data_IF_489178563247
#
_entry.id   IF_489178563247
#
_cell.length_a   1.000
_cell.length_b   1.000
_cell.length_c   1.000
_cell.angle_alpha   90.00
_cell.angle_beta   90.00
_cell.angle_gamma   90.00
#
_symmetry.space_group_name_H-M   'P 1'
#
loop_
_entity.id
_entity.type
_entity.pdbx_description
1 polymer ?
#
# COMPACT_ATOMS: atom_id res chain seq x y z
N UNK A 1 2.10 -26.31 -12.07
CA UNK A 1 1.74 -26.41 -10.50
C UNK A 1 2.99 -25.72 -9.52
N UNK A 2 4.07 -25.73 -9.81
CA UNK A 2 5.06 -25.18 -8.87
C UNK A 2 5.02 -23.40 -9.29
N UNK A 3 4.83 -23.28 -10.27
CA UNK A 3 5.06 -21.65 -10.87
C UNK A 3 3.97 -20.81 -9.54
N UNK A 4 2.67 -21.31 -10.27
CA UNK A 4 1.37 -21.03 -9.45
C UNK A 4 1.72 -20.62 -7.14
N UNK A 5 2.55 -21.52 -7.31
CA UNK A 5 2.69 -21.56 -6.17
C UNK A 5 3.86 -20.96 -5.56
N UNK A 6 4.82 -20.34 -6.62
CA UNK A 6 5.65 -19.35 -6.41
C UNK A 6 4.97 -18.28 -6.25
N UNK A 7 4.27 -18.37 -7.32
CA UNK A 7 3.39 -16.75 -7.29
C UNK A 7 2.69 -16.51 -5.87
N UNK A 8 1.77 -17.01 -5.93
CA UNK A 8 1.16 -16.98 -4.75
C UNK A 8 1.78 -17.10 -2.64
N UNK A 9 3.53 -17.07 -2.65
CA UNK A 9 3.88 -16.97 -2.33
C UNK A 9 4.79 -15.76 -2.37
N UNK A 10 4.98 -15.74 -3.22
CA UNK A 10 5.27 -13.69 -3.56
C UNK A 10 4.56 -12.80 -2.83
N UNK A 11 2.93 -13.58 -3.84
CA UNK A 11 2.07 -11.97 -3.88
C UNK A 11 1.76 -12.11 -1.80
N UNK A 12 1.50 -13.48 -1.32
CA UNK A 12 1.26 -13.30 0.18
C UNK A 12 2.41 -12.47 0.67
N UNK A 13 3.75 -12.51 0.35
CA UNK A 13 4.67 -11.71 1.28
C UNK A 13 4.50 -10.53 1.02
N UNK A 14 3.84 -10.07 -0.34
CA UNK A 14 3.39 -8.21 -0.79
C UNK A 14 2.56 -7.63 -0.01
N UNK A 15 1.43 -8.69 0.00
CA UNK A 15 0.16 -7.95 0.46
C UNK A 15 0.34 -8.33 2.01
N UNK A 16 0.97 -8.77 2.33
CA UNK A 16 1.23 -8.87 4.13
C UNK A 16 2.18 -7.48 4.39
N UNK A 17 2.88 -7.26 3.46
CA UNK A 17 4.05 -6.11 3.72
C UNK A 17 3.18 -4.86 3.56
N UNK A 18 2.69 -4.45 2.08
CA UNK A 18 1.74 -3.56 1.80
C UNK A 18 0.37 -3.45 2.98
N UNK A 19 -0.35 -4.53 3.42
CA UNK A 19 -1.25 -4.05 4.27
C UNK A 19 -0.73 -4.02 5.58
N UNK A 20 0.52 -3.60 6.59
CA UNK A 20 1.15 -2.90 7.26
C UNK A 20 1.68 -1.98 6.98
N UNK A 21 1.95 -1.59 5.68
CA UNK A 21 2.96 -0.50 5.38
C UNK A 21 2.33 1.08 5.18
N UNK A 22 1.06 0.40 4.31
CA UNK A 22 0.25 1.28 3.26
C UNK A 22 -0.18 2.45 4.89
N UNK A 23 -0.99 1.65 5.65
CA UNK A 23 -1.37 2.58 6.57
C UNK A 23 -0.73 3.19 7.65
N UNK A 24 0.68 2.97 7.62
CA UNK A 24 1.67 3.34 8.74
C UNK A 24 2.59 4.78 7.82
N UNK A 25 2.48 4.25 6.49
CA UNK A 25 3.53 5.47 5.35
C UNK A 25 2.63 6.90 5.04
N UNK A 26 1.35 6.39 4.43
CA UNK A 26 0.01 6.80 3.41
C UNK A 26 -0.66 7.09 4.18
N UNK A 27 -0.97 6.75 5.44
CA UNK A 27 -2.03 7.46 6.60
C UNK A 27 -1.51 8.68 6.56
N UNK A 28 0.46 8.89 7.18
CA UNK A 28 0.58 10.05 7.65
C UNK A 28 0.35 11.41 6.96
N UNK A 29 -0.18 11.25 5.05
CA UNK A 29 -0.52 11.85 4.34
C UNK A 29 -1.45 12.77 4.93
N UNK A 30 -2.62 11.88 5.31
CA UNK A 30 -4.41 12.60 5.18
C UNK A 30 -4.68 12.30 6.34
N UNK A 31 -3.69 11.72 8.11
CA UNK A 31 -4.36 11.47 9.26
C UNK A 31 -3.23 12.69 10.18
N UNK A 32 -3.90 12.84 11.08
CA UNK A 32 -2.81 13.67 12.01
C UNK A 32 -1.71 12.83 12.73
N UNK A 33 -0.36 13.79 12.38
CA UNK A 33 0.79 12.60 12.70
C UNK A 33 1.13 12.03 14.01
N UNK A 34 0.21 12.82 15.09
CA UNK A 34 0.25 12.41 16.29
C UNK A 34 -0.27 10.54 16.57
N UNK A 35 -0.62 9.93 15.45
CA UNK A 35 -1.52 8.67 15.22
C UNK A 35 -0.13 7.89 15.65
N UNK A 36 1.16 8.58 14.67
CA UNK A 36 2.18 7.52 14.54
C UNK A 36 3.32 7.45 15.08
N UNK A 37 4.08 6.23 15.12
CA UNK A 37 5.56 6.46 16.28
C UNK A 37 6.04 7.48 15.29
N UNK A 38 6.96 8.25 16.36
CA UNK A 38 8.03 9.10 16.11
C UNK A 38 9.01 8.57 15.16
N UNK A 39 9.39 7.44 14.98
CA UNK A 39 10.37 6.88 14.39
C UNK A 39 9.65 6.45 13.00
N UNK A 40 8.63 6.47 12.35
CA UNK A 40 8.33 6.63 11.53
C UNK A 40 8.11 7.83 10.62
N UNK A 41 7.71 8.71 11.56
CA UNK A 41 7.54 10.17 10.89
C UNK A 41 8.88 10.77 11.04
N UNK A 42 9.97 10.50 11.42
CA UNK A 42 11.93 11.05 10.89
C UNK A 42 12.07 10.20 9.78
N UNK A 43 11.24 8.91 9.93
CA UNK A 43 11.83 8.13 8.32
C UNK A 43 11.08 8.75 7.87
N UNK A 44 10.36 9.00 7.17
CA UNK A 44 9.24 9.91 5.98
C UNK A 44 10.22 10.91 5.61
N UNK A 45 10.24 12.05 7.12
CA UNK A 45 10.27 13.25 7.08
C UNK A 45 12.08 13.56 6.46
N UNK A 46 13.33 12.60 6.95
CA UNK A 46 14.03 12.19 6.09
C UNK A 46 14.60 11.96 5.04
N UNK A 47 13.47 11.21 4.46
CA UNK A 47 13.70 10.63 3.28
C UNK A 47 13.20 11.73 2.25
N UNK A 48 11.96 12.53 3.02
CA UNK A 48 11.62 13.76 2.15
C UNK A 48 12.90 14.98 1.66
N UNK A 49 13.17 15.28 2.62
CA UNK A 49 14.80 15.94 3.31
C UNK A 49 15.75 15.65 2.16
N UNK A 50 15.99 14.51 2.20
CA UNK A 50 17.15 13.61 1.39
C UNK A 50 17.23 13.12 -0.18
N UNK A 51 15.65 13.78 -0.43
CA UNK A 51 15.74 13.15 -2.11
C UNK A 51 14.59 14.54 -2.57
N UNK A 52 14.36 15.39 -1.96
CA UNK A 52 13.75 16.94 -1.91
C UNK A 52 12.38 16.47 -2.84
N UNK A 53 11.83 15.15 -1.88
CA UNK A 53 10.18 14.85 -2.61
C UNK A 53 9.44 16.14 -2.06
N UNK A 54 8.59 16.29 -3.10
CA UNK A 54 7.61 17.67 -2.85
C UNK A 54 6.56 17.09 -3.02
N UNK A 55 6.04 15.69 -3.01
CA UNK A 55 4.77 15.27 -3.18
C UNK A 55 4.97 14.96 -0.92
N UNK A 56 5.83 14.14 -0.85
CA UNK A 56 5.70 13.86 0.34
C UNK A 56 5.91 15.16 1.21
N UNK A 57 6.91 16.33 1.32
CA UNK A 57 6.98 17.44 2.08
C UNK A 57 5.83 18.37 2.04
N UNK A 58 4.87 18.84 0.76
CA UNK A 58 4.03 19.78 0.46
C UNK A 58 2.85 18.99 0.39
N UNK A 59 2.69 17.67 0.15
CA UNK A 59 1.50 17.11 0.29
C UNK A 59 0.32 17.66 -0.86
N UNK A 60 0.87 18.03 -2.01
CA UNK A 60 -0.54 18.66 -3.06
C UNK A 60 -1.73 17.96 -2.79
N UNK A 61 -3.05 18.80 -3.19
CA UNK A 61 -4.21 18.54 -2.75
C UNK A 61 -4.74 16.47 -4.12
N UNK A 62 -4.13 17.06 -4.89
CA UNK A 62 -4.02 15.87 -6.06
C UNK A 62 -2.87 14.30 -5.53
N UNK A 63 -1.95 14.93 -4.87
CA UNK A 63 -1.48 13.75 -4.62
C UNK A 63 -2.24 12.70 -2.96
N UNK A 64 -2.62 14.03 -2.35
CA UNK A 64 -3.41 13.18 -0.82
C UNK A 64 -4.90 12.66 -1.42
N UNK A 65 -4.90 13.02 -2.80
CA UNK A 65 -6.52 12.51 -3.31
C UNK A 65 -6.15 10.92 -3.76
N UNK A 66 -4.91 10.95 -4.44
CA UNK A 66 -4.91 9.70 -4.64
C UNK A 66 -4.30 8.70 -3.53
N UNK A 67 -3.77 9.42 -2.71
CA UNK A 67 -3.35 8.58 -1.01
C UNK A 67 -5.03 8.14 -0.33
N UNK A 68 -5.94 9.04 -0.77
CA UNK A 68 -7.39 8.56 -0.52
C UNK A 68 -7.54 7.31 -1.03
N UNK A 69 -7.49 7.23 -2.18
CA UNK A 69 -7.92 6.41 -3.40
C UNK A 69 -7.39 4.72 -2.77
N UNK A 70 -6.09 4.85 -2.81
CA UNK A 70 -5.42 4.16 -2.04
C UNK A 70 -5.36 3.77 -1.02
N UNK A 71 -5.98 4.38 0.15
CA UNK A 71 -5.94 3.68 1.23
C UNK A 71 -7.67 3.06 1.70
N UNK A 72 -8.48 3.76 0.70
CA UNK A 72 -9.77 3.61 0.98
C UNK A 72 -10.35 2.68 0.05
N UNK A 73 -9.48 1.93 -1.56
CA UNK A 73 -9.57 1.00 -2.23
C UNK A 73 -8.75 0.23 -2.41
N UNK A 74 -7.52 0.35 -2.59
CA UNK A 74 -6.31 -0.04 -3.12
C UNK A 74 -6.01 -1.45 -1.72
N UNK A 75 -5.80 -0.57 -0.46
CA UNK A 75 -5.64 -1.16 0.93
C UNK A 75 -6.83 -2.18 1.29
N UNK A 76 -8.31 -2.17 1.33
CA UNK A 76 -8.79 -3.07 1.67
C UNK A 76 -8.41 -4.33 0.87
N UNK A 77 -8.78 -3.86 -0.56
CA UNK A 77 -8.04 -4.60 -1.52
C UNK A 77 -7.19 -6.17 -1.35
N UNK A 78 -6.19 -5.31 -0.78
CA UNK A 78 -4.88 -6.04 -0.38
C UNK A 78 -4.94 -7.04 1.05
N UNK A 79 -5.69 -6.42 1.94
CA UNK A 79 -6.05 -7.27 2.82
C UNK A 79 -7.16 -8.09 2.62
N UNK A 80 -8.04 -8.33 1.47
CA UNK A 80 -9.02 -9.39 1.32
C UNK A 80 -8.08 -10.40 0.20
N UNK A 81 -6.84 -9.62 -0.79
CA UNK A 81 -6.38 -10.47 -1.36
C UNK A 81 -5.70 -11.61 0.09
N UNK A 82 -4.96 -10.89 0.59
CA UNK A 82 -3.95 -11.29 1.85
C UNK A 82 -4.77 -12.43 2.50
N UNK A 83 -5.91 -12.50 2.75
CA UNK A 83 -7.37 -13.33 3.59
C UNK A 83 -7.24 -14.39 2.44
N UNK A 84 -7.59 -14.00 0.86
CA UNK A 84 -7.82 -14.77 0.09
C UNK A 84 -6.97 -15.61 -0.13
N UNK A 85 -5.88 -15.51 -0.64
CA UNK A 85 -5.03 -16.63 -0.45
C UNK A 85 -4.34 -17.40 0.57
N UNK A 86 -4.53 -16.71 2.10
CA UNK A 86 -4.94 -17.79 3.22
C UNK A 86 -5.98 -18.62 3.15
N UNK A 87 -6.99 -18.89 2.99
CA UNK A 87 -7.92 -19.25 2.71
C UNK A 87 -8.72 -19.75 1.10
N UNK A 88 -7.21 -20.20 0.13
CA UNK A 88 -7.69 -20.49 -1.23
C UNK A 88 -8.86 -19.96 -1.59
N UNK A 89 -9.37 -19.00 -1.45
CA UNK A 89 -10.58 -18.15 -2.17
C UNK A 89 -10.39 -17.70 -3.56
N UNK A 90 -11.20 -18.10 -4.52
CA UNK A 90 -11.21 -18.60 -6.03
C UNK A 90 -11.59 -16.98 -6.40
N UNK A 91 -11.85 -15.96 -5.78
CA UNK A 91 -11.73 -14.46 -6.65
C UNK A 91 -10.52 -13.76 -6.27
N UNK A 92 -8.96 -14.26 -5.73
CA UNK A 92 -7.79 -13.87 -5.36
C UNK A 92 -7.44 -13.87 -6.88
N UNK A 93 -7.43 -14.42 -8.23
CA UNK A 93 -7.27 -14.09 -9.30
C UNK A 93 -7.61 -13.15 -10.12
N UNK A 94 -8.80 -12.16 -9.50
CA UNK A 94 -9.30 -11.35 -10.24
C UNK A 94 -9.03 -10.35 -9.43
N UNK A 95 -9.02 -10.31 -8.35
CA UNK A 95 -8.87 -9.11 -7.39
C UNK A 95 -7.38 -8.65 -6.82
N UNK A 96 -6.45 -10.11 -7.69
CA UNK A 96 -4.96 -9.13 -7.72
C UNK A 96 -5.00 -8.57 -8.95
N UNK A 97 -5.45 -9.29 -9.66
CA UNK A 97 -5.52 -8.50 -11.49
C UNK A 97 -6.05 -6.82 -11.28
N UNK A 98 -6.78 -6.51 -10.36
CA UNK A 98 -7.83 -5.14 -10.57
C UNK A 98 -6.91 -4.64 -9.41
N UNK A 99 -6.34 -5.43 -8.02
CA UNK A 99 -5.27 -4.29 -8.15
C UNK A 99 -3.66 -4.39 -8.93
N UNK A 100 -3.35 -5.20 -9.11
CA UNK A 100 -2.40 -4.66 -10.51
C UNK A 100 -1.93 -3.60 -11.27
N UNK A 101 -3.37 -3.77 -12.30
CA UNK A 101 -3.43 -2.80 -13.17
C UNK A 101 -3.72 -1.58 -12.21
N UNK A 102 -4.18 -1.39 -11.50
CA UNK A 102 -4.21 0.29 -10.74
C UNK A 102 -2.85 -0.03 -10.32
N UNK A 103 -1.81 -0.64 -9.52
CA UNK A 103 -0.63 0.04 -9.07
C UNK A 103 0.11 0.32 -10.69
N UNK A 104 -0.24 -0.14 -11.60
CA UNK A 104 0.90 -0.23 -12.86
C UNK A 104 0.31 1.18 -13.73
N UNK A 105 -1.04 1.17 -13.17
CA UNK A 105 -1.05 2.40 -13.94
C UNK A 105 -1.58 4.18 -13.00
N UNK A 106 -1.51 3.57 -11.71
CA UNK A 106 -1.76 4.71 -10.82
C UNK A 106 -0.29 5.24 -10.08
N UNK A 107 0.79 4.49 -9.61
CA UNK A 107 1.85 4.69 -9.55
C UNK A 107 2.56 4.47 -10.72
#
# INVERSE_FOLDING_TARGET
MFLQKLTNGLLFIYFLFITIVAPLFDGQTILPIEFFPKLLIDLKSNYAQENNDYLISEKPHFFVGLVWVELLLQWPLCVANLYGILNKKSWVKKTCLIYGVSTATGM
#
